data_IF_856609204288
#
_entry.id   IF_856609204288
#
_cell.length_a   1.000
_cell.length_b   1.000
_cell.length_c   1.000
_cell.angle_alpha   90.00
_cell.angle_beta   90.00
_cell.angle_gamma   90.00
#
_symmetry.space_group_name_H-M   'P 1'
#
loop_
_entity.id
_entity.type
_entity.pdbx_description
1 polymer ?
#
# COMPACT_ATOMS: atom_id res chain seq x y z
N UNK A 1 -32.70 -54.09 27.91
CA UNK A 1 -31.98 -53.19 28.03
C UNK A 1 -31.92 -52.34 26.98
N UNK A 2 -32.86 -51.14 27.36
CA UNK A 2 -33.59 -50.94 28.05
C UNK A 2 -32.36 -50.11 28.62
N UNK A 3 -32.79 -48.93 27.92
CA UNK A 3 -32.20 -47.08 28.37
C UNK A 3 -32.99 -46.15 27.65
N UNK A 4 -34.44 -46.04 27.52
CA UNK A 4 -35.68 -45.24 27.40
C UNK A 4 -34.88 -44.19 28.41
N UNK A 5 -34.23 -42.76 27.34
CA UNK A 5 -34.33 -41.81 28.55
C UNK A 5 -35.49 -40.46 28.03
N UNK A 6 -36.38 -40.71 28.96
CA UNK A 6 -37.27 -39.88 28.83
C UNK A 6 -36.89 -38.35 28.44
N UNK A 7 -38.19 -37.36 27.84
CA UNK A 7 -38.19 -35.87 27.32
C UNK A 7 -38.92 -35.34 28.68
N UNK A 8 -37.73 -34.68 29.45
CA UNK A 8 -38.49 -33.65 30.55
C UNK A 8 -38.28 -32.12 29.54
N UNK A 9 -39.27 -31.54 29.39
CA UNK A 9 -39.44 -30.55 28.60
C UNK A 9 -39.14 -29.23 29.63
N UNK A 10 -38.10 -29.11 30.35
CA UNK A 10 -38.02 -28.04 30.93
C UNK A 10 -37.74 -26.55 30.20
N UNK A 11 -39.07 -25.92 30.55
CA UNK A 11 -39.22 -24.57 29.79
C UNK A 11 -38.56 -23.49 30.62
N UNK A 12 -37.36 -23.08 30.31
CA UNK A 12 -36.78 -21.98 31.16
C UNK A 12 -36.87 -20.78 30.13
N UNK A 13 -37.88 -19.51 30.47
CA UNK A 13 -38.35 -18.64 30.36
C UNK A 13 -36.90 -17.48 30.23
N UNK A 14 -37.55 -16.80 28.75
CA UNK A 14 -36.31 -15.48 28.84
C UNK A 14 -35.69 -14.91 29.97
N UNK A 15 -34.25 -15.02 29.51
CA UNK A 15 -33.71 -13.75 30.95
C UNK A 15 -34.34 -12.36 30.56
N UNK A 16 -34.99 -11.70 30.93
CA UNK A 16 -35.09 -10.35 30.61
C UNK A 16 -33.90 -10.05 31.25
N UNK A 17 -33.57 -8.56 30.22
CA UNK A 17 -32.38 -7.84 30.75
C UNK A 17 -32.83 -7.40 31.86
N UNK A 18 -31.17 -7.62 32.95
CA UNK A 18 -32.23 -7.29 34.30
C UNK A 18 -31.93 -5.64 34.14
N UNK A 19 -32.48 -5.18 34.80
CA UNK A 19 -32.52 -3.91 34.92
C UNK A 19 -31.49 -3.34 35.84
N UNK A 20 -31.05 -2.27 35.33
CA UNK A 20 -29.75 -2.19 35.91
C UNK A 20 -30.16 -0.87 37.08
N UNK A 21 -29.63 -1.77 38.45
CA UNK A 21 -29.84 -0.81 39.69
C UNK A 21 -29.21 0.17 39.49
N UNK A 22 -29.50 1.09 40.04
CA UNK A 22 -28.98 2.64 40.28
C UNK A 22 -28.04 2.57 41.49
N UNK A 23 -26.58 2.40 40.90
CA UNK A 23 -25.58 2.23 41.99
C UNK A 23 -25.90 3.62 43.06
N UNK A 24 -25.54 3.12 44.57
CA UNK A 24 -25.81 3.69 45.39
C UNK A 24 -24.42 4.43 45.34
N UNK A 25 -24.77 5.73 45.56
CA UNK A 25 -24.05 7.01 45.43
C UNK A 25 -23.12 7.35 46.47
N UNK A 26 -23.22 7.01 47.84
CA UNK A 26 -23.17 6.76 49.02
C UNK A 26 -22.26 6.04 49.55
N UNK A 27 -22.00 4.66 49.26
CA UNK A 27 -21.15 3.41 49.68
C UNK A 27 -19.50 4.00 50.06
N UNK A 28 -19.22 3.32 50.97
CA UNK A 28 -17.61 3.87 51.28
C UNK A 28 -16.63 3.30 50.17
N UNK A 29 -15.30 3.69 49.56
CA UNK A 29 -14.65 3.76 48.66
C UNK A 29 -14.31 2.19 48.31
N UNK A 30 -14.16 1.29 49.53
CA UNK A 30 -13.57 0.18 49.78
C UNK A 30 -15.07 -0.77 49.56
N UNK A 31 -16.02 -0.86 49.89
CA UNK A 31 -17.15 -1.57 49.42
C UNK A 31 -17.15 -1.15 48.15
N UNK A 32 -17.36 0.10 47.14
CA UNK A 32 -17.36 0.30 45.87
C UNK A 32 -16.41 -0.28 44.93
N UNK A 33 -15.10 -0.39 45.60
CA UNK A 33 -13.84 -0.83 44.73
C UNK A 33 -14.36 -2.79 44.97
N UNK A 34 -14.75 -3.24 45.92
CA UNK A 34 -15.38 -4.77 45.96
C UNK A 34 -16.52 -4.99 45.44
N UNK A 35 -17.29 -3.95 45.01
CA UNK A 35 -18.35 -4.18 44.45
C UNK A 35 -19.51 -4.92 45.94
N UNK A 36 -19.37 -4.53 46.69
CA UNK A 36 -20.06 -5.60 47.79
C UNK A 36 -20.94 -4.35 48.30
N UNK A 37 -21.90 -4.56 48.94
CA UNK A 37 -23.30 -3.65 49.67
C UNK A 37 -22.87 -3.05 50.89
N UNK A 38 -22.33 -1.87 51.01
CA UNK A 38 -22.02 -0.87 52.17
C UNK A 38 -23.37 -0.46 53.34
N UNK A 39 -23.06 -0.23 54.38
CA UNK A 39 -23.82 -0.11 55.24
C UNK A 39 -23.90 0.96 55.89
N UNK A 40 -22.96 2.07 55.18
CA UNK A 40 -23.14 3.01 55.45
C UNK A 40 -23.10 4.03 56.74
N UNK A 41 -22.41 3.16 57.83
CA UNK A 41 -22.14 3.47 58.98
C UNK A 41 -21.18 4.35 59.24
N UNK A 42 -20.89 5.30 60.18
CA UNK A 42 -19.62 6.39 60.15
C UNK A 42 -19.54 5.82 61.60
N UNK A 43 -17.84 6.35 61.81
CA UNK A 43 -17.04 6.43 61.10
C UNK A 43 -16.61 5.59 60.02
N UNK A 44 -17.13 3.92 60.70
CA UNK A 44 -16.95 2.80 59.71
C UNK A 44 -17.78 1.63 59.28
N UNK A 45 -17.98 1.62 58.04
CA UNK A 45 -19.18 0.57 57.72
C UNK A 45 -18.26 -1.11 58.81
N UNK A 46 -19.80 -1.69 59.32
CA UNK A 46 -19.47 -3.32 59.80
C UNK A 46 -18.49 -4.16 58.63
N UNK A 47 -19.24 -4.06 57.03
CA UNK A 47 -18.45 -4.79 55.98
C UNK A 47 -16.65 -4.44 56.43
N UNK A 48 -15.99 -3.25 56.30
CA UNK A 48 -14.76 -2.98 56.35
C UNK A 48 -14.45 -3.39 57.90
N UNK A 49 -15.40 -2.98 58.99
CA UNK A 49 -14.67 -3.14 60.59
C UNK A 49 -14.54 -4.58 60.62
N UNK A 50 -15.41 -5.54 60.30
CA UNK A 50 -15.05 -7.12 60.42
C UNK A 50 -13.84 -7.57 59.57
N UNK A 51 -13.71 -6.82 58.97
CA UNK A 51 -12.13 -6.81 58.13
C UNK A 51 -11.29 -6.84 58.43
N UNK A 52 -11.19 -5.33 59.31
CA UNK A 52 -10.40 -4.52 59.83
C UNK A 52 -9.09 -4.06 58.63
N UNK A 53 -10.14 -3.43 58.02
CA UNK A 53 -9.57 -2.54 56.50
C UNK A 53 -10.07 -0.90 56.87
N UNK A 54 -9.37 -0.10 56.26
CA UNK A 54 -9.50 1.68 56.63
C UNK A 54 -10.90 1.43 55.51
N UNK A 55 -11.57 2.21 56.53
CA UNK A 55 -13.17 2.75 55.72
C UNK A 55 -13.23 3.97 55.39
N UNK A 56 -12.92 4.30 53.75
CA UNK A 56 -13.29 5.94 53.50
C UNK A 56 -14.26 6.35 52.79
N UNK A 57 -14.80 7.04 52.93
CA UNK A 57 -16.04 7.87 52.34
C UNK A 57 -15.49 9.06 51.51
N UNK A 58 -16.17 8.78 50.45
CA UNK A 58 -16.04 10.08 49.13
C UNK A 58 -16.69 11.48 49.77
N UNK A 59 -15.67 12.33 50.01
CA UNK A 59 -16.17 14.29 49.86
C UNK A 59 -16.57 14.69 49.43
N UNK A 60 -18.02 14.48 48.92
CA UNK A 60 -18.41 15.62 48.04
C UNK A 60 -18.09 17.14 48.22
N UNK A 61 -17.98 17.57 47.72
CA UNK A 61 -17.57 19.10 47.88
C UNK A 61 -18.65 19.95 46.69
N UNK A 62 -19.84 20.41 46.92
CA UNK A 62 -21.04 20.77 46.57
C UNK A 62 -20.78 21.36 45.57
N UNK A 63 -21.53 21.64 44.30
CA UNK A 63 -21.94 22.64 43.54
C UNK A 63 -22.48 23.90 44.08
N UNK A 64 -21.85 24.96 43.89
CA UNK A 64 -22.83 26.07 44.65
C UNK A 64 -23.12 27.39 43.30
N UNK A 65 -24.21 27.07 43.15
CA UNK A 65 -25.35 28.63 41.74
C UNK A 65 -25.06 29.60 42.75
N UNK A 66 -24.61 30.92 42.04
CA UNK A 66 -24.64 32.25 42.54
C UNK A 66 -26.35 32.52 42.42
N UNK A 67 -26.60 33.20 43.71
CA UNK A 67 -27.35 34.75 43.86
C UNK A 67 -27.28 35.67 45.15
N UNK A 68 -27.84 36.67 45.22
CA UNK A 68 -26.72 37.87 45.40
C UNK A 68 -27.37 38.53 46.97
N UNK A 69 -26.30 39.16 47.78
CA UNK A 69 -26.64 40.32 48.36
C UNK A 69 -26.08 39.62 50.34
N UNK A 70 -25.32 40.59 50.67
CA UNK A 70 -25.35 41.48 51.22
C UNK A 70 -24.28 42.07 52.73
N UNK A 71 -23.77 43.50 52.16
CA UNK A 71 -22.66 44.10 53.42
C UNK A 71 -22.13 43.37 54.67
N UNK A 72 -21.35 44.37 55.15
CA UNK A 72 -20.76 44.13 56.68
C UNK A 72 -19.96 43.48 57.13
N UNK A 73 -18.80 43.32 57.71
CA UNK A 73 -18.12 44.61 58.39
C UNK A 73 -16.43 44.49 58.87
N UNK A 74 -15.84 45.07 59.15
CA UNK A 74 -14.54 44.94 60.01
C UNK A 74 -14.29 44.09 61.10
N UNK A 75 -12.99 43.96 61.07
CA UNK A 75 -11.70 44.29 62.05
C UNK A 75 -10.79 43.03 62.46
N UNK A 76 -9.61 43.19 61.98
CA UNK A 76 -8.46 43.50 63.01
C UNK A 76 -7.86 41.68 63.55
N UNK A 77 -6.57 41.77 63.14
CA UNK A 77 -5.54 41.11 63.50
C UNK A 77 -4.92 39.89 64.78
N UNK A 78 -3.60 39.64 65.09
CA UNK A 78 -3.07 38.96 64.41
C UNK A 78 -2.67 37.68 64.38
N UNK A 79 -1.34 36.94 63.84
CA UNK A 79 -0.83 35.87 63.83
C UNK A 79 -1.07 34.66 64.95
N UNK A 80 -0.51 33.47 64.49
CA UNK A 80 0.54 32.66 64.42
C UNK A 80 0.78 31.22 63.74
N UNK A 81 1.84 31.09 62.94
CA UNK A 81 2.07 29.48 62.24
C UNK A 81 1.51 29.14 61.38
N UNK A 82 2.39 29.30 59.91
CA UNK A 82 2.00 28.84 58.92
C UNK A 82 3.58 27.47 59.16
N UNK A 83 1.90 26.05 58.74
CA UNK A 83 2.82 25.23 58.51
C UNK A 83 2.39 24.78 57.08
N UNK A 84 3.75 24.72 56.28
CA UNK A 84 3.28 24.49 54.40
C UNK A 84 3.03 23.55 54.24
N UNK A 85 2.00 22.61 53.80
CA UNK A 85 2.02 21.06 53.30
C UNK A 85 3.40 20.65 52.27
N UNK A 86 3.21 19.62 52.21
CA UNK A 86 4.09 19.27 51.29
C UNK A 86 4.56 19.61 50.04
N UNK A 87 5.61 20.20 49.51
CA UNK A 87 5.61 20.19 47.81
C UNK A 87 5.12 19.23 47.13
N UNK A 88 3.81 19.61 46.39
CA UNK A 88 3.19 19.22 45.71
C UNK A 88 4.26 19.22 44.36
N UNK A 89 5.07 17.94 43.64
CA UNK A 89 5.59 17.66 42.73
C UNK A 89 4.69 18.53 41.50
N UNK A 90 4.59 19.71 41.57
CA UNK A 90 3.91 20.54 40.09
C UNK A 90 5.11 19.96 38.95
N UNK A 91 3.72 18.93 38.31
CA UNK A 91 4.11 18.23 36.59
C UNK A 91 4.02 19.55 36.27
N UNK A 92 5.42 20.14 35.68
CA UNK A 92 5.36 21.54 35.48
C UNK A 92 5.40 20.86 33.75
N UNK A 93 4.40 21.63 33.30
CA UNK A 93 4.06 21.78 31.94
C UNK A 93 4.51 22.97 31.64
N UNK A 94 5.70 22.29 30.76
CA UNK A 94 6.75 23.23 29.86
C UNK A 94 5.69 24.22 29.33
N UNK A 95 5.61 25.95 29.18
CA UNK A 95 5.21 26.91 28.96
C UNK A 95 5.23 26.67 27.50
N UNK A 96 4.60 27.49 26.50
CA UNK A 96 4.76 27.76 25.53
C UNK A 96 6.08 28.93 25.26
N UNK A 97 6.87 29.12 24.67
CA UNK A 97 7.69 30.57 24.37
C UNK A 97 6.66 32.00 24.73
N UNK A 98 6.64 32.36 25.54
CA UNK A 98 6.35 33.43 25.22
C UNK A 98 6.47 34.73 24.33
N UNK A 99 5.76 35.03 23.60
CA UNK A 99 5.50 35.69 22.93
C UNK A 99 4.83 35.36 21.43
N UNK A 100 5.64 33.76 21.07
CA UNK A 100 4.96 33.19 20.27
C UNK A 100 3.42 32.75 20.27
N UNK A 101 2.68 33.78 19.84
CA UNK A 101 1.18 33.55 20.48
C UNK A 101 0.55 32.89 18.93
N UNK A 102 0.01 31.81 19.28
CA UNK A 102 -1.16 30.86 17.85
C UNK A 102 -1.41 31.96 17.01
N UNK A 103 -2.02 33.29 17.87
CA UNK A 103 -2.75 34.41 16.93
C UNK A 103 -1.70 34.83 15.77
N UNK A 104 -0.38 34.78 15.92
CA UNK A 104 0.51 34.89 14.58
C UNK A 104 0.66 34.11 13.78
N UNK A 105 0.11 32.65 13.95
CA UNK A 105 0.28 31.49 13.13
C UNK A 105 -1.45 31.90 12.29
N UNK A 106 -2.74 32.42 12.76
CA UNK A 106 -3.74 32.65 12.19
C UNK A 106 -3.67 33.99 11.77
N UNK A 107 -2.76 34.98 12.11
CA UNK A 107 -2.42 36.16 11.39
C UNK A 107 -1.39 35.98 10.21
N UNK A 108 -0.59 35.36 10.05
CA UNK A 108 0.28 34.96 8.82
C UNK A 108 -0.43 34.14 8.23
N UNK A 109 -0.92 33.38 8.22
CA UNK A 109 -1.08 32.36 7.44
C UNK A 109 -2.93 32.47 6.90
N UNK A 110 -3.48 33.33 7.22
CA UNK A 110 -4.54 34.43 6.86
C UNK A 110 -5.60 33.55 5.27
N UNK A 111 -5.77 32.35 5.93
CA UNK A 111 -6.76 31.73 5.47
C UNK A 111 -8.15 31.92 4.81
N UNK A 112 -8.40 32.84 4.19
CA UNK A 112 -9.47 32.69 3.50
C UNK A 112 -9.78 31.11 3.09
N UNK A 113 -11.22 30.31 4.38
CA UNK A 113 -11.17 29.37 4.19
C UNK A 113 -12.16 29.20 2.80
N UNK A 114 -11.25 29.02 1.58
CA UNK A 114 -12.07 28.71 0.59
C UNK A 114 -12.74 27.07 1.07
N UNK A 115 -13.83 26.82 0.70
CA UNK A 115 -14.52 25.52 1.56
C UNK A 115 -13.96 24.29 0.74
N UNK A 116 -12.24 24.25 0.78
CA UNK A 116 -12.13 23.02 0.32
C UNK A 116 -11.97 21.74 1.24
N UNK A 117 -12.91 20.81 1.11
CA UNK A 117 -12.49 19.85 2.23
C UNK A 117 -10.66 19.28 2.68
N UNK A 118 -10.81 19.67 3.78
CA UNK A 118 -9.20 19.63 4.62
C UNK A 118 -8.86 18.34 4.65
N UNK A 119 -8.19 17.74 4.03
CA UNK A 119 -7.62 15.94 3.78
C UNK A 119 -6.51 16.42 5.18
N UNK A 120 -7.23 15.57 6.10
CA UNK A 120 -6.69 15.60 7.25
C UNK A 120 -5.80 14.03 7.21
N UNK A 121 -4.11 13.74 7.87
CA UNK A 121 -3.72 12.66 7.91
C UNK A 121 -3.54 12.98 9.54
N UNK A 122 -3.59 11.11 9.85
CA UNK A 122 -3.15 10.92 10.70
C UNK A 122 -1.74 10.76 11.47
N UNK A 123 -1.23 10.32 12.22
CA UNK A 123 -0.02 9.71 12.78
C UNK A 123 0.82 8.30 12.11
N UNK A 124 -0.50 7.30 11.92
CA UNK A 124 -0.18 6.46 11.08
C UNK A 124 0.21 6.54 9.70
N UNK A 125 -0.31 7.78 8.86
CA UNK A 125 0.20 8.22 7.29
C UNK A 125 1.24 8.94 7.30
N UNK A 126 1.46 9.26 8.60
CA UNK A 126 3.32 10.53 8.50
C UNK A 126 4.67 9.26 9.12
N UNK A 127 3.84 8.20 9.28
CA UNK A 127 4.57 7.00 9.77
C UNK A 127 4.81 5.97 8.86
N UNK A 128 3.94 6.11 7.60
CA UNK A 128 4.03 5.25 6.46
C UNK A 128 4.68 6.29 5.26
N UNK A 129 4.89 7.66 5.23
CA UNK A 129 5.67 8.64 4.99
C UNK A 129 6.68 8.55 4.92
N UNK A 130 6.92 8.38 6.15
CA UNK A 130 8.23 8.73 7.03
C UNK A 130 8.83 6.75 6.00
N UNK A 131 8.35 5.93 6.64
CA UNK A 131 8.57 4.60 5.53
C UNK A 131 9.33 5.08 4.37
N UNK A 132 8.05 5.39 3.42
CA UNK A 132 8.72 5.91 2.64
C UNK A 132 9.81 6.69 1.83
N UNK A 133 10.16 7.27 2.78
CA UNK A 133 11.40 8.26 2.68
C UNK A 133 12.82 8.11 2.65
N UNK A 134 12.36 7.07 3.64
CA UNK A 134 13.89 5.62 4.23
C UNK A 134 14.03 4.78 3.90
N UNK A 135 12.48 4.23 3.09
CA UNK A 135 13.05 2.50 2.73
C UNK A 135 12.27 2.35 1.44
N UNK A 136 11.15 2.45 0.92
CA UNK A 136 10.10 2.30 0.62
C UNK A 136 10.44 2.44 -1.37
N UNK A 137 11.01 3.90 -1.20
CA UNK A 137 11.59 4.31 -2.05
C UNK A 137 13.00 4.19 -2.55
N UNK A 138 13.81 3.93 -1.82
CA UNK A 138 15.21 3.43 -2.43
C UNK A 138 15.07 1.83 -2.68
N UNK A 139 13.96 1.10 -1.94
CA UNK A 139 13.70 -0.23 -2.61
C UNK A 139 12.80 -0.78 -3.98
N UNK A 140 12.25 0.15 -4.41
CA UNK A 140 11.80 0.28 -5.86
C UNK A 140 12.36 0.29 -7.14
N UNK A 141 13.44 1.21 -7.04
CA UNK A 141 14.68 1.33 -8.16
C UNK A 141 15.67 0.92 -7.85
N UNK A 142 16.24 -0.11 -6.46
CA UNK A 142 17.67 -0.36 -6.16
C UNK A 142 18.94 0.27 -7.35
N UNK A 143 20.00 1.34 -6.74
CA UNK A 143 20.71 1.95 -7.19
C UNK A 143 20.27 2.32 -8.23
N UNK A 144 19.81 2.56 -8.67
CA UNK A 144 18.99 3.75 -9.73
C UNK A 144 19.27 5.46 -9.28
N UNK A 145 19.21 5.62 -10.06
CA UNK A 145 18.77 7.81 -10.72
C UNK A 145 17.23 7.66 -10.32
N UNK A 146 16.57 6.78 -10.20
CA UNK A 146 15.01 6.89 -10.23
C UNK A 146 14.66 6.87 -9.02
N UNK A 147 15.75 6.18 -8.24
CA UNK A 147 15.07 6.43 -6.24
C UNK A 147 15.39 7.62 -5.98
N UNK A 148 16.25 8.54 -6.42
CA UNK A 148 16.14 9.87 -6.09
C UNK A 148 14.15 11.15 -6.41
N UNK A 149 14.10 10.16 -7.52
CA UNK A 149 12.46 10.91 -8.32
C UNK A 149 11.82 10.33 -7.59
N UNK A 150 11.89 9.03 -6.57
CA UNK A 150 10.63 8.08 -5.63
C UNK A 150 11.12 9.04 -4.52
N UNK A 151 12.31 9.18 -4.21
CA UNK A 151 12.38 9.34 -2.55
C UNK A 151 11.85 11.46 -2.36
N UNK A 152 12.00 12.14 -3.73
CA UNK A 152 11.97 13.72 -3.25
C UNK A 152 11.03 14.37 -4.57
N UNK A 153 11.40 13.89 -5.74
CA UNK A 153 10.02 14.33 -6.54
C UNK A 153 7.94 13.58 -6.35
N UNK A 154 8.38 12.08 -6.07
CA UNK A 154 7.04 11.55 -5.93
C UNK A 154 6.31 12.07 -4.49
N UNK A 155 7.12 12.52 -3.42
CA UNK A 155 6.55 13.21 -2.16
C UNK A 155 6.11 14.27 -2.54
N UNK A 156 6.89 15.55 -3.47
CA UNK A 156 6.77 16.65 -3.77
C UNK A 156 5.25 16.76 -4.46
N UNK A 157 4.73 16.36 -5.52
CA UNK A 157 4.04 15.52 -6.02
C UNK A 157 2.82 15.53 -5.51
N UNK A 158 2.74 14.54 -4.31
CA UNK A 158 2.05 14.10 -3.31
C UNK A 158 1.23 15.26 -2.66
N UNK A 159 1.89 15.90 -2.03
CA UNK A 159 1.44 17.04 -1.52
C UNK A 159 0.33 18.06 -2.25
N UNK A 160 0.58 17.88 -3.50
CA UNK A 160 0.18 19.27 -4.34
C UNK A 160 -1.27 18.07 -4.85
N UNK A 161 -1.40 16.63 -4.63
CA UNK A 161 -2.60 16.22 -5.28
C UNK A 161 -2.70 14.91 -4.37
N UNK A 162 -3.62 15.12 -3.67
CA UNK A 162 -4.29 13.79 -2.63
C UNK A 162 -4.18 12.28 -3.05
N UNK A 163 -4.60 12.45 -3.88
CA UNK A 163 -5.09 10.95 -4.45
C UNK A 163 -3.42 10.43 -5.22
N UNK A 164 -2.43 10.85 -5.12
CA UNK A 164 -1.16 10.77 -5.51
C UNK A 164 -0.86 10.73 -4.16
N UNK A 165 -0.81 10.95 -2.61
CA UNK A 165 -0.70 10.46 -1.53
C UNK A 165 -1.05 9.10 -0.95
N UNK A 166 -2.44 9.12 -1.46
CA UNK A 166 -2.99 7.75 -1.17
C UNK A 166 -2.06 6.93 -1.74
N UNK A 167 -1.88 6.79 -3.20
CA UNK A 167 -1.64 5.40 -3.64
C UNK A 167 0.33 5.35 -3.03
N UNK A 168 1.15 6.61 -3.09
CA UNK A 168 2.23 6.58 -1.95
C UNK A 168 2.23 5.64 -0.78
N UNK A 169 1.09 6.22 -0.20
CA UNK A 169 1.25 4.99 1.28
C UNK A 169 0.45 4.31 1.05
N UNK A 170 -0.40 3.68 0.00
CA UNK A 170 -0.77 2.07 0.05
C UNK A 170 0.35 1.43 -1.16
N UNK A 171 1.04 1.70 -1.64
CA UNK A 171 2.34 1.09 -1.73
C UNK A 171 3.50 0.75 -0.93
N UNK A 172 3.22 1.87 0.15
CA UNK A 172 4.47 1.69 0.92
C UNK A 172 4.10 0.69 2.17
N UNK A 173 2.72 0.53 2.73
CA UNK A 173 1.82 -0.06 3.24
C UNK A 173 2.28 -1.63 3.13
N UNK A 174 1.82 -2.00 1.51
CA UNK A 174 2.23 -3.08 0.51
C UNK A 174 4.06 -3.62 0.85
N UNK A 175 4.78 -2.42 0.85
CA UNK A 175 6.57 -2.67 0.76
C UNK A 175 6.13 -3.06 2.64
N UNK A 176 5.70 -2.98 3.32
CA UNK A 176 5.56 -3.31 4.98
C UNK A 176 5.30 -4.30 5.51
N UNK A 177 4.20 -4.94 4.54
CA UNK A 177 3.20 -6.04 4.61
C UNK A 177 4.43 -7.15 3.99
N UNK A 178 5.05 -6.80 2.81
CA UNK A 178 6.52 -7.58 2.45
C UNK A 178 7.82 -7.91 3.27
N UNK A 179 8.22 -7.08 3.79
CA UNK A 179 9.13 -6.73 4.78
C UNK A 179 8.45 -7.48 6.27
N UNK A 180 6.74 -7.53 7.24
CA UNK A 180 6.85 -8.03 8.01
C UNK A 180 5.47 -8.98 7.65
N UNK A 181 5.69 -10.48 7.58
CA UNK A 181 5.49 -11.49 7.10
C UNK A 181 3.74 -11.43 8.10
N UNK A 182 4.28 -11.49 9.49
CA UNK A 182 3.45 -11.78 10.75
C UNK A 182 2.63 -10.38 10.34
N UNK A 183 2.68 -9.25 10.07
CA UNK A 183 1.69 -8.35 9.63
C UNK A 183 1.03 -8.13 8.23
N UNK A 184 1.06 -8.72 7.53
CA UNK A 184 0.81 -8.88 6.06
C UNK A 184 -0.18 -8.63 5.86
N UNK A 185 -1.77 -9.68 6.61
CA UNK A 185 -2.96 -9.27 6.46
C UNK A 185 -3.14 -8.22 6.30
N UNK A 186 -3.05 -7.49 7.58
CA UNK A 186 -3.12 -6.09 8.27
C UNK A 186 -2.70 -4.71 7.22
N UNK A 187 -1.10 -5.33 7.14
CA UNK A 187 -1.26 -4.46 5.90
C UNK A 187 -1.61 -4.09 4.66
N UNK A 188 -1.80 -5.12 4.10
CA UNK A 188 -2.34 -5.53 2.41
C UNK A 188 -3.95 -4.61 2.54
N UNK A 189 -4.54 -5.26 3.21
CA UNK A 189 -5.89 -4.58 3.83
C UNK A 189 -5.41 -2.96 3.58
N UNK A 190 -4.94 -2.33 4.39
CA UNK A 190 -4.53 -0.78 4.96
C UNK A 190 -3.97 -0.69 3.42
N UNK A 191 -3.42 -1.00 2.53
CA UNK A 191 -2.96 -0.88 1.24
C UNK A 191 -4.09 -0.45 0.09
N UNK A 192 -4.75 -1.57 0.27
CA UNK A 192 -6.24 -1.83 -0.03
C UNK A 192 -6.94 -0.77 -0.02
N UNK A 193 -7.46 -0.15 1.23
CA UNK A 193 -7.87 0.90 1.51
C UNK A 193 -7.20 2.45 0.87
N UNK A 194 -6.22 2.51 1.29
CA UNK A 194 -5.53 3.95 0.19
C UNK A 194 -5.74 3.62 -0.75
N UNK A 195 -5.22 2.59 -1.87
CA UNK A 195 -5.20 2.53 -3.23
C UNK A 195 -6.76 2.71 -3.73
N UNK A 196 -7.56 2.42 -3.20
CA UNK A 196 -9.15 2.79 -3.65
C UNK A 196 -9.63 4.12 -3.08
N UNK A 197 -9.03 4.60 -2.59
CA UNK A 197 -9.22 5.91 -2.13
C UNK A 197 -8.19 6.91 -3.48
N UNK A 198 -7.14 6.45 -3.69
CA UNK A 198 -6.18 7.43 -4.69
C UNK A 198 -7.07 6.98 -6.14
N UNK A 199 -7.65 5.80 -5.81
CA UNK A 199 -8.22 5.22 -8.04
C UNK A 199 -9.29 6.64 -7.80
N UNK A 200 -10.40 6.39 -6.71
CA UNK A 200 -11.51 7.38 -6.82
C UNK A 200 -10.67 8.69 -7.67
N UNK A 201 -10.03 9.26 -6.49
CA UNK A 201 -9.30 11.34 -6.50
C UNK A 201 -9.03 10.56 -7.84
N UNK A 202 -7.69 9.74 -8.64
CA UNK A 202 -7.19 9.93 -9.67
C UNK A 202 -8.85 10.01 -10.90
N UNK A 203 -9.48 9.43 -10.63
CA UNK A 203 -10.81 9.17 -11.61
C UNK A 203 -11.45 10.17 -11.85
N UNK A 204 -11.75 11.11 -10.25
CA UNK A 204 -11.90 12.52 -10.46
C UNK A 204 -11.37 13.54 -11.07
N UNK A 205 -9.64 13.00 -11.43
CA UNK A 205 -8.63 13.99 -11.72
C UNK A 205 -8.89 13.97 -13.16
N UNK A 206 -9.03 12.83 -13.84
CA UNK A 206 -9.18 12.59 -14.91
C UNK A 206 -10.48 13.31 -15.98
N UNK A 207 -11.46 12.92 -14.99
CA UNK A 207 -12.47 13.96 -15.17
C UNK A 207 -12.52 15.53 -15.53
N UNK A 208 -11.83 16.28 -15.22
CA UNK A 208 -11.28 17.94 -14.63
C UNK A 208 -9.74 18.33 -15.82
N UNK A 209 -9.57 17.28 -16.49
CA UNK A 209 -8.27 17.49 -16.74
C UNK A 209 -7.86 18.66 -17.16
N UNK A 210 -6.62 18.90 -16.90
CA UNK A 210 -5.76 20.35 -17.25
C UNK A 210 -3.94 19.66 -17.17
N UNK A 211 -3.42 20.65 -18.08
CA UNK A 211 -2.27 20.24 -17.84
C UNK A 211 -1.15 20.12 -16.47
N UNK A 212 -2.22 20.57 -15.38
CA UNK A 212 -1.37 21.04 -14.05
C UNK A 212 -1.74 19.80 -13.71
N UNK A 213 -2.45 18.86 -13.79
CA UNK A 213 -2.76 17.74 -13.36
C UNK A 213 -1.82 16.46 -14.04
N UNK A 214 -1.15 16.25 -14.67
CA UNK A 214 -0.30 15.69 -16.12
C UNK A 214 0.83 15.28 -15.05
N UNK A 215 1.69 15.87 -13.81
CA UNK A 215 2.60 15.31 -13.04
C UNK A 215 1.67 14.21 -12.13
N UNK A 216 0.78 14.57 -11.58
CA UNK A 216 -0.11 13.51 -10.35
C UNK A 216 -0.46 12.61 -11.15
N UNK A 217 -1.43 12.85 -12.05
CA UNK A 217 -2.07 11.44 -13.01
C UNK A 217 -0.46 10.33 -13.51
N UNK A 218 0.68 11.01 -13.85
CA UNK A 218 1.54 10.26 -14.22
C UNK A 218 2.24 9.77 -12.88
N UNK A 219 2.40 10.01 -11.87
CA UNK A 219 2.87 9.61 -10.80
C UNK A 219 2.03 8.35 -10.11
N UNK A 220 0.95 8.98 -10.29
CA UNK A 220 -0.12 7.86 -9.48
C UNK A 220 -0.15 6.41 -10.76
N UNK A 221 -0.07 6.64 -11.85
CA UNK A 221 0.11 5.53 -12.60
C UNK A 221 1.12 4.52 -12.59
N UNK A 222 2.58 5.52 -12.33
CA UNK A 222 3.54 4.59 -11.87
C UNK A 222 3.52 3.89 -10.51
N UNK A 223 3.03 4.58 -9.54
CA UNK A 223 3.20 3.77 -8.36
C UNK A 223 1.97 2.53 -8.50
N UNK A 224 0.87 3.04 -9.16
CA UNK A 224 -0.38 2.17 -9.60
C UNK A 224 0.15 0.87 -10.17
N UNK A 225 1.22 1.05 -11.01
CA UNK A 225 2.10 0.02 -12.30
C UNK A 225 2.57 -0.69 -10.63
N UNK A 226 3.49 -0.18 -9.82
CA UNK A 226 4.07 -1.01 -9.10
C UNK A 226 2.89 -1.86 -7.82
N UNK A 227 2.02 -1.07 -7.28
CA UNK A 227 1.21 -1.59 -6.52
C UNK A 227 0.63 -3.16 -7.34
N UNK A 228 0.08 -3.03 -8.56
CA UNK A 228 -0.44 -4.36 -8.87
C UNK A 228 0.34 -5.40 -9.27
N UNK A 229 1.34 -4.96 -9.47
CA UNK A 229 2.67 -6.14 -9.52
C UNK A 229 2.79 -6.53 -8.11
N UNK A 230 2.76 -6.15 -7.25
CA UNK A 230 3.01 -6.43 -5.80
C UNK A 230 1.72 -7.00 -5.26
N UNK A 231 0.81 -6.72 -5.50
CA UNK A 231 -0.81 -6.97 -4.95
C UNK A 231 -0.94 -8.34 -5.79
N UNK A 232 -1.12 -8.52 -7.05
CA UNK A 232 -1.56 -9.78 -7.96
C UNK A 232 -0.48 -10.81 -8.35
N UNK A 233 0.82 -10.48 -7.23
CA UNK A 233 1.86 -11.53 -7.24
C UNK A 233 1.57 -12.09 -6.01
N UNK A 234 2.56 -12.82 -5.27
CA UNK A 234 3.04 -13.86 -4.20
C UNK A 234 2.38 -13.02 -2.96
N UNK A 235 2.21 -11.75 -2.93
CA UNK A 235 2.06 -10.76 -1.73
C UNK A 235 0.79 -10.81 -1.00
N UNK A 236 0.09 -10.75 -2.50
CA UNK A 236 -2.39 -11.02 -2.35
C UNK A 236 -2.19 -12.49 -2.38
N UNK A 237 -1.84 -13.04 -2.33
CA UNK A 237 -1.77 -14.47 -2.25
C UNK A 237 -2.86 -14.48 -0.81
N UNK A 238 -4.16 -14.76 -1.25
CA UNK A 238 -5.29 -15.50 -0.08
C UNK A 238 -6.40 -13.76 -0.01
N UNK A 239 -5.94 -12.92 -0.43
CA UNK A 239 -6.69 -11.71 -0.31
C UNK A 239 -7.60 -11.46 -1.54
N UNK A 240 -7.24 -11.99 -2.75
CA UNK A 240 -8.21 -12.02 -4.08
C UNK A 240 -9.45 -12.72 -3.79
N UNK A 241 -10.32 -11.83 -3.94
CA UNK A 241 -11.56 -12.96 -4.30
C UNK A 241 -11.74 -13.80 -6.07
N UNK A 242 -11.43 -14.73 -5.92
CA UNK A 242 -11.61 -16.08 -7.56
C UNK A 242 -12.82 -15.26 -7.85
N UNK A 243 -13.67 -14.57 -7.49
CA UNK A 243 -14.64 -14.19 -8.61
C UNK A 243 -14.56 -13.12 -9.24
N UNK A 244 -13.69 -12.34 -8.71
CA UNK A 244 -13.82 -10.99 -9.26
C UNK A 244 -12.55 -10.84 -9.95
N UNK A 245 -11.07 -11.72 -10.11
CA UNK A 245 -10.00 -11.62 -10.95
C UNK A 245 -9.96 -12.83 -11.66
N UNK A 246 -10.75 -13.86 -11.48
CA UNK A 246 -10.61 -14.62 -11.99
C UNK A 246 -9.80 -16.04 -11.61
N UNK A 247 -9.39 -17.75 -11.86
CA UNK A 247 -8.27 -18.22 -11.17
C UNK A 247 -7.01 -17.94 -11.11
N UNK A 248 -6.01 -18.38 -10.68
CA UNK A 248 -4.47 -17.78 -10.57
C UNK A 248 -4.20 -17.95 -11.69
N UNK A 249 -4.46 -19.00 -13.17
CA UNK A 249 -4.13 -18.91 -14.23
C UNK A 249 -4.40 -17.29 -14.97
N UNK A 250 -5.64 -17.11 -14.86
CA UNK A 250 -5.73 -16.39 -15.57
C UNK A 250 -5.59 -14.81 -15.24
N UNK A 251 -5.11 -14.41 -13.68
CA UNK A 251 -4.44 -13.79 -12.98
C UNK A 251 -2.94 -13.55 -13.92
N UNK A 252 -2.31 -14.35 -13.85
CA UNK A 252 -0.72 -14.72 -14.09
C UNK A 252 -0.65 -14.21 -15.94
N UNK A 253 -1.80 -14.63 -16.67
CA UNK A 253 -1.57 -14.24 -17.67
C UNK A 253 -2.23 -12.72 -18.52
N UNK A 254 -2.77 -11.89 -17.32
CA UNK A 254 -2.57 -10.48 -17.39
C UNK A 254 -3.92 -10.13 -17.76
N UNK A 255 -4.87 -11.27 -17.56
CA UNK A 255 -6.68 -10.48 -17.36
C UNK A 255 -6.85 -9.44 -16.83
N UNK A 256 -6.39 -8.86 -15.94
CA UNK A 256 -7.11 -8.01 -15.02
C UNK A 256 -5.62 -6.65 -14.92
N UNK A 257 -4.66 -6.74 -15.22
CA UNK A 257 -3.19 -5.71 -15.06
C UNK A 257 -3.53 -5.33 -16.49
N UNK A 258 -3.07 -6.17 -17.41
CA UNK A 258 -3.30 -5.71 -18.71
C UNK A 258 -3.85 -4.29 -19.26
N UNK A 259 -5.24 -4.95 -19.00
CA UNK A 259 -6.04 -3.44 -19.38
C UNK A 259 -6.09 -2.88 -18.92
N UNK A 260 -5.36 -2.88 -17.50
CA UNK A 260 -5.29 -1.56 -16.41
C UNK A 260 -4.13 -0.43 -16.75
N UNK A 261 -3.27 -1.33 -17.56
CA UNK A 261 -1.98 -0.83 -17.43
C UNK A 261 -2.00 0.26 -19.19
N UNK A 262 -2.88 -0.80 -19.71
CA UNK A 262 -3.05 0.14 -21.08
C UNK A 262 -4.36 1.34 -21.05
N UNK A 263 -4.94 1.33 -19.89
CA UNK A 263 -6.26 2.55 -19.63
C UNK A 263 -5.09 3.49 -19.35
N UNK A 264 -3.92 3.23 -18.19
CA UNK A 264 -3.45 4.25 -17.60
C UNK A 264 -2.56 4.99 -18.61
N UNK A 265 -1.88 4.46 -20.21
CA UNK A 265 -0.86 4.48 -20.94
C UNK A 265 -2.30 5.14 -21.87
N UNK A 266 -2.99 5.36 -22.54
CA UNK A 266 -4.26 5.81 -22.72
C UNK A 266 -4.53 7.27 -22.77
N UNK A 267 -4.77 7.59 -21.01
CA UNK A 267 -4.92 8.63 -20.45
C UNK A 267 -3.44 9.22 -19.95
N UNK A 268 -2.14 8.86 -20.07
CA UNK A 268 -1.07 10.01 -20.22
C UNK A 268 -0.47 10.39 -21.25
N UNK A 269 -1.42 9.68 -22.37
CA UNK A 269 -0.74 10.25 -23.64
C UNK A 269 -0.93 11.25 -24.59
N UNK A 270 -1.85 11.98 -23.94
CA UNK A 270 -2.16 13.51 -24.42
C UNK A 270 -1.25 14.48 -23.57
N UNK A 271 -0.55 14.04 -22.41
CA UNK A 271 0.27 14.93 -21.59
C UNK A 271 1.63 14.19 -21.67
N UNK A 272 1.78 13.38 -22.45
CA UNK A 272 3.19 12.69 -22.95
C UNK A 272 4.07 14.13 -23.08
N UNK A 273 4.25 14.60 -24.55
CA UNK A 273 5.14 16.19 -24.27
C UNK A 273 5.27 16.95 -23.20
N UNK A 274 4.48 17.44 -22.56
CA UNK A 274 4.70 18.22 -21.17
C UNK A 274 5.12 17.24 -20.28
N UNK A 275 4.87 16.19 -19.86
CA UNK A 275 6.09 15.46 -19.10
C UNK A 275 7.02 15.11 -19.65
N UNK A 276 7.41 14.44 -21.01
CA UNK A 276 8.46 14.47 -21.13
C UNK A 276 9.78 15.68 -21.34
N UNK A 277 9.16 17.28 -20.97
CA UNK A 277 9.78 18.80 -21.16
C UNK A 277 10.24 18.91 -19.50
N UNK A 278 8.85 18.24 -18.35
CA UNK A 278 9.33 18.50 -16.82
C UNK A 278 10.28 17.61 -16.49
N UNK A 279 9.80 17.91 -14.65
CA UNK A 279 10.93 17.13 -13.78
C UNK A 279 11.02 15.58 -13.87
N UNK A 280 9.59 15.13 -14.44
CA UNK A 280 9.93 13.53 -14.71
C UNK A 280 10.14 12.65 -15.98
N UNK A 281 10.79 13.93 -16.83
CA UNK A 281 11.52 13.39 -18.10
C UNK A 281 12.58 12.14 -18.05
N UNK A 282 13.30 11.90 -16.55
CA UNK A 282 13.86 10.91 -16.81
C UNK A 282 13.24 9.63 -16.63
N UNK A 283 12.44 9.36 -16.21
CA UNK A 283 11.07 8.28 -16.13
C UNK A 283 10.42 8.01 -16.73
N UNK A 284 9.97 8.63 -17.95
CA UNK A 284 9.59 8.64 -19.13
C UNK A 284 10.61 8.14 -20.59
N UNK A 285 11.96 8.91 -19.96
CA UNK A 285 12.76 8.81 -21.25
C UNK A 285 13.16 7.12 -21.61
N UNK A 286 12.74 6.54 -22.58
CA UNK A 286 13.34 5.17 -22.64
C UNK A 286 14.77 4.90 -24.07
N UNK A 287 15.35 6.09 -24.32
CA UNK A 287 16.77 5.96 -24.15
C UNK A 287 16.60 6.09 -25.84
N UNK A 288 17.57 5.33 -26.76
CA UNK A 288 17.15 5.08 -27.69
C UNK A 288 16.20 3.67 -28.52
N UNK A 289 15.16 3.91 -27.72
CA UNK A 289 14.58 2.21 -27.60
C UNK A 289 14.21 2.51 -29.24
N UNK A 290 13.28 3.66 -30.03
CA UNK A 290 13.16 3.66 -31.13
C UNK A 290 13.72 3.43 -32.43
N UNK A 291 15.25 3.87 -32.15
CA UNK A 291 16.00 3.43 -33.16
C UNK A 291 16.61 1.84 -33.14
N UNK A 292 16.76 1.64 -32.50
CA UNK A 292 16.57 -0.40 -32.00
C UNK A 292 16.10 -1.07 -32.70
N UNK A 293 16.67 -1.69 -33.65
CA UNK A 293 15.69 -2.92 -34.71
C UNK A 293 16.98 -4.41 -34.45
N UNK A 294 16.21 -5.06 -33.81
CA UNK A 294 17.06 -6.14 -33.65
C UNK A 294 17.15 -6.79 -34.92
N UNK A 295 16.86 -6.65 -35.65
CA UNK A 295 16.93 -7.31 -37.25
C UNK A 295 18.52 -7.12 -37.78
N UNK A 296 19.22 -5.49 -37.57
CA UNK A 296 20.17 -5.32 -37.55
C UNK A 296 21.65 -5.34 -37.42
N UNK A 297 21.29 -6.26 -36.22
CA UNK A 297 22.56 -6.99 -35.35
C UNK A 297 22.20 -8.18 -35.06
N UNK A 298 23.47 -9.06 -35.55
CA UNK A 298 23.76 -10.39 -35.62
C UNK A 298 23.73 -10.45 -33.91
N UNK A 299 22.91 -11.53 -33.18
CA UNK A 299 23.25 -12.00 -32.01
C UNK A 299 22.67 -13.30 -31.94
N UNK A 300 24.20 -14.07 -31.21
CA UNK A 300 24.17 -15.60 -31.33
C UNK A 300 23.08 -16.09 -30.76
N UNK A 301 22.82 -15.52 -29.65
CA UNK A 301 21.96 -16.19 -28.71
C UNK A 301 19.99 -15.13 -28.84
N UNK A 302 20.21 -14.70 -30.22
CA UNK A 302 18.32 -14.79 -30.35
C UNK A 302 18.24 -15.45 -31.43
N UNK A 303 18.86 -16.36 -31.73
CA UNK A 303 18.70 -17.81 -32.66
C UNK A 303 17.42 -18.49 -32.54
N UNK A 304 17.41 -18.96 -31.05
CA UNK A 304 16.32 -18.72 -30.23
C UNK A 304 15.00 -18.58 -30.47
N UNK A 305 14.95 -17.55 -30.51
CA UNK A 305 13.56 -16.42 -30.52
C UNK A 305 13.47 -16.51 -31.90
N UNK A 306 14.26 -16.17 -32.51
CA UNK A 306 13.60 -16.24 -34.46
C UNK A 306 13.08 -17.67 -34.62
N UNK A 307 13.91 -18.82 -34.02
CA UNK A 307 13.52 -20.39 -34.46
C UNK A 307 11.97 -20.65 -33.99
N UNK A 308 11.27 -19.24 -33.21
CA UNK A 308 9.84 -19.96 -32.70
C UNK A 308 8.75 -19.62 -34.35
N UNK A 309 9.55 -18.93 -35.29
CA UNK A 309 8.99 -18.57 -36.69
C UNK A 309 8.32 -20.37 -37.21
N UNK A 310 9.16 -20.99 -36.80
CA UNK A 310 8.83 -22.09 -37.30
C UNK A 310 6.92 -22.94 -36.70
N UNK A 311 6.62 -22.43 -35.58
CA UNK A 311 5.23 -22.78 -34.61
C UNK A 311 4.16 -22.17 -35.71
N UNK A 312 4.39 -21.04 -36.06
CA UNK A 312 3.07 -19.99 -36.75
C UNK A 312 3.33 -20.23 -38.75
N UNK A 313 4.26 -20.85 -39.41
CA UNK A 313 4.58 -20.84 -41.04
C UNK A 313 3.32 -20.89 -41.11
N UNK A 314 2.40 -21.57 -40.55
CA UNK A 314 0.82 -22.05 -41.42
C UNK A 314 -0.19 -21.51 -40.93
N UNK A 315 -0.08 -20.20 -39.55
CA UNK A 315 -0.54 -19.81 -39.12
C UNK A 315 -1.84 -18.64 -39.56
N UNK A 316 -3.04 -18.66 -39.51
CA UNK A 316 -3.50 -17.08 -40.03
C UNK A 316 -3.13 -15.75 -39.36
N UNK A 317 -2.87 -16.00 -37.68
CA UNK A 317 -2.29 -15.08 -37.02
C UNK A 317 -0.83 -14.78 -36.97
N UNK A 318 0.12 -15.54 -37.94
CA UNK A 318 1.55 -15.53 -38.01
C UNK A 318 2.02 -13.92 -37.94
N UNK A 319 1.20 -12.71 -38.42
CA UNK A 319 2.06 -11.31 -38.52
C UNK A 319 1.65 -11.22 -37.16
N UNK A 320 0.81 -11.44 -36.23
CA UNK A 320 0.71 -10.45 -34.76
C UNK A 320 1.73 -11.29 -34.07
N UNK A 321 2.39 -12.58 -34.77
CA UNK A 321 3.69 -13.28 -33.48
C UNK A 321 4.21 -12.54 -33.91
N UNK A 322 4.93 -12.57 -35.24
CA UNK A 322 5.86 -11.63 -35.54
C UNK A 322 6.44 -10.60 -35.00
N UNK A 323 5.25 -9.39 -35.15
CA UNK A 323 5.06 -8.58 -34.55
C UNK A 323 5.34 -8.46 -32.84
N UNK A 324 4.98 -9.33 -32.49
CA UNK A 324 5.34 -9.69 -30.97
C UNK A 324 6.90 -10.32 -30.50
N UNK A 325 7.27 -11.34 -31.26
CA UNK A 325 8.40 -11.66 -31.62
C UNK A 325 9.66 -10.56 -31.83
N UNK A 326 9.06 -9.79 -32.70
CA UNK A 326 10.31 -8.66 -32.70
C UNK A 326 10.15 -7.45 -31.75
N UNK A 327 8.85 -7.28 -30.88
CA UNK A 327 9.06 -6.33 -29.71
C UNK A 327 10.00 -7.49 -28.61
N UNK A 328 9.26 -9.02 -28.26
CA UNK A 328 10.38 -9.03 -27.44
C UNK A 328 11.95 -9.22 -27.57
N UNK A 329 12.48 -9.24 -29.11
CA UNK A 329 13.63 -9.44 -29.18
C UNK A 329 14.71 -7.69 -29.10
N UNK A 330 13.16 -6.82 -29.14
CA UNK A 330 13.76 -5.47 -28.81
C UNK A 330 14.21 -5.24 -27.35
N UNK A 331 12.94 -6.02 -26.38
CA UNK A 331 12.99 -5.79 -25.33
C UNK A 331 14.39 -6.24 -24.98
N UNK A 332 15.06 -7.62 -25.08
CA UNK A 332 16.01 -8.71 -25.02
C UNK A 332 17.25 -7.45 -25.06
N UNK A 333 17.58 -6.68 -26.08
CA UNK A 333 18.41 -6.12 -26.60
C UNK A 333 18.52 -5.08 -25.77
N UNK A 334 17.15 -4.14 -25.71
CA UNK A 334 17.88 -2.77 -24.47
C UNK A 334 18.12 -3.43 -23.36
N UNK A 335 17.24 -4.34 -22.86
CA UNK A 335 17.59 -5.06 -21.58
C UNK A 335 19.29 -5.21 -21.28
N UNK A 336 19.99 -6.01 -22.12
CA UNK A 336 21.16 -6.32 -22.81
C UNK A 336 22.17 -5.10 -22.68
N UNK A 337 21.93 -4.12 -23.77
CA UNK A 337 22.52 -2.80 -24.30
C UNK A 337 22.83 -2.08 -22.35
N UNK A 338 21.49 -1.65 -21.54
CA UNK A 338 21.36 -1.03 -20.14
C UNK A 338 22.28 -2.08 -19.11
N UNK A 339 22.21 -3.16 -19.07
CA UNK A 339 22.90 -4.14 -18.15
C UNK A 339 23.94 -3.96 -18.23
N UNK A 340 24.66 -3.93 -19.12
CA UNK A 340 26.97 -4.02 -19.25
C UNK A 340 26.92 -2.45 -18.91
N UNK A 341 26.21 -1.75 -19.11
CA UNK A 341 26.68 0.22 -18.74
C UNK A 341 27.35 0.17 -16.68
N UNK A 342 28.77 0.09 -16.70
CA UNK A 342 29.01 0.57 -15.77
C UNK A 342 29.05 1.83 -15.45
N UNK A 343 29.34 2.56 -14.74
CA UNK A 343 28.97 4.03 -14.24
C UNK A 343 30.47 4.42 -14.35
N UNK A 344 31.08 5.11 -15.90
CA UNK A 344 32.10 5.74 -16.28
C UNK A 344 32.39 6.46 -15.42
N UNK A 345 32.73 7.00 -14.08
CA UNK A 345 33.17 7.63 -13.28
C UNK A 345 32.43 7.52 -11.57
N UNK A 346 33.53 7.86 -11.03
CA UNK A 346 33.01 7.67 -8.98
C UNK A 346 31.87 8.71 -9.12
N UNK A 347 31.29 8.44 -8.55
CA UNK A 347 29.78 10.02 -8.02
C UNK A 347 28.84 10.37 -9.34
N UNK A 348 28.89 9.28 -10.36
CA UNK A 348 28.06 9.72 -12.13
C UNK A 348 26.73 8.63 -11.63
N UNK A 349 25.50 9.08 -11.12
CA UNK A 349 24.52 7.87 -10.99
C UNK A 349 24.00 7.84 -12.46
N UNK A 350 24.74 6.33 -12.97
CA UNK A 350 24.17 5.35 -13.94
C UNK A 350 22.58 5.66 -13.70
N UNK A 351 21.55 6.34 -14.97
CA UNK A 351 20.45 5.86 -14.99
C UNK A 351 20.14 4.25 -15.55
N UNK A 352 20.24 3.21 -14.71
CA UNK A 352 20.53 2.14 -15.09
C UNK A 352 19.03 1.78 -15.63
N UNK A 353 18.67 1.96 -17.00
CA UNK A 353 17.12 1.54 -17.87
C UNK A 353 16.70 -0.10 -17.84
N UNK A 354 17.61 -0.94 -18.02
CA UNK A 354 17.44 -1.92 -17.86
C UNK A 354 16.15 -2.79 -17.33
N UNK A 355 15.95 -2.36 -16.42
CA UNK A 355 14.60 -2.48 -15.79
C UNK A 355 13.40 -1.76 -16.63
N UNK A 356 13.60 -1.10 -16.85
CA UNK A 356 12.03 -0.31 -18.01
C UNK A 356 11.80 -1.57 -19.42
N UNK A 357 12.87 -2.24 -19.97
CA UNK A 357 12.53 -2.91 -21.02
C UNK A 357 11.76 -4.31 -20.75
N UNK A 358 11.25 -4.77 -19.44
CA UNK A 358 10.31 -5.38 -19.03
C UNK A 358 8.63 -4.95 -19.23
N UNK A 359 9.14 -3.57 -18.78
CA UNK A 359 7.60 -3.08 -18.79
C UNK A 359 7.08 -2.10 -20.30
N UNK A 360 8.09 -2.20 -20.85
CA UNK A 360 7.94 -1.77 -22.34
C UNK A 360 7.17 -3.39 -23.29
N UNK A 361 6.42 -4.35 -22.62
CA UNK A 361 5.88 -5.55 -23.70
C UNK A 361 4.75 -5.06 -23.57
N UNK A 362 3.45 -4.42 -22.61
CA UNK A 362 2.06 -4.31 -22.77
C UNK A 362 2.28 -2.73 -23.61
N UNK A 363 3.04 -1.77 -23.15
CA UNK A 363 2.78 -0.97 -24.25
C UNK A 363 2.88 -1.19 -25.85
N UNK A 364 3.73 -2.18 -26.05
CA UNK A 364 4.24 -2.01 -27.70
C UNK A 364 4.08 -3.19 -28.14
N UNK A 365 3.14 -4.17 -27.28
CA UNK A 365 2.30 -5.56 -27.91
C UNK A 365 1.02 -5.31 -28.75
N UNK A 366 0.40 -5.71 -29.32
CA UNK A 366 -1.37 -5.56 -29.79
C UNK A 366 -2.23 -5.89 -29.09
N UNK A 367 -2.97 -5.34 -29.38
CA UNK A 367 -4.42 -6.05 -28.34
C UNK A 367 -4.80 -7.40 -29.13
N UNK A 368 -5.03 -7.62 -30.63
CA UNK A 368 -4.56 -8.76 -31.04
C UNK A 368 -3.98 -9.79 -30.73
N UNK A 369 -2.94 -9.60 -29.91
CA UNK A 369 -1.99 -10.41 -29.46
C UNK A 369 -2.58 -10.86 -28.04
N UNK A 370 -2.81 -9.97 -27.42
CA UNK A 370 -3.81 -10.51 -26.03
C UNK A 370 -5.02 -11.10 -26.09
N UNK A 371 -5.87 -10.91 -27.05
CA UNK A 371 -7.15 -11.60 -27.55
C UNK A 371 -6.47 -13.23 -27.99
N UNK A 372 -5.31 -13.13 -28.71
CA UNK A 372 -4.92 -14.70 -28.84
C UNK A 372 -4.55 -15.51 -27.67
N UNK A 373 -3.48 -15.01 -26.79
CA UNK A 373 -3.29 -15.14 -25.46
C UNK A 373 -3.92 -15.49 -24.41
N UNK A 374 -5.40 -15.17 -24.65
CA UNK A 374 -6.78 -15.32 -23.59
C UNK A 374 -7.14 -16.19 -24.04
N UNK A 375 -7.34 -17.09 -25.22
CA UNK A 375 -7.91 -17.85 -25.90
C UNK A 375 -7.12 -18.90 -25.73
N UNK A 376 -5.80 -18.49 -25.65
CA UNK A 376 -4.79 -19.92 -24.83
C UNK A 376 -4.35 -20.33 -26.22
N UNK A 377 -4.12 -19.25 -27.71
CA UNK A 377 -3.04 -20.17 -28.77
C UNK A 377 -2.31 -20.60 -28.12
N UNK A 378 -1.45 -21.92 -28.73
CA UNK A 378 0.16 -22.09 -28.03
C UNK A 378 1.04 -21.24 -28.66
N UNK A 379 1.02 -20.55 -29.97
CA UNK A 379 2.03 -19.59 -30.15
C UNK A 379 1.99 -18.35 -29.27
N UNK A 380 0.66 -17.90 -29.13
CA UNK A 380 0.98 -16.74 -27.93
C UNK A 380 1.36 -17.02 -26.26
N UNK A 381 1.10 -18.35 -26.20
CA UNK A 381 1.34 -18.63 -24.82
C UNK A 381 2.71 -18.91 -24.55
N UNK A 382 3.51 -19.45 -25.78
CA UNK A 382 4.80 -19.53 -26.29
C UNK A 382 5.52 -18.35 -25.94
N UNK A 383 5.47 -17.32 -26.74
CA UNK A 383 5.76 -15.97 -26.58
C UNK A 383 5.28 -15.09 -25.25
N UNK A 384 4.54 -15.26 -24.43
CA UNK A 384 4.77 -15.40 -23.59
C UNK A 384 5.11 -15.73 -21.81
N UNK A 385 5.27 -17.16 -22.17
CA UNK A 385 6.63 -17.81 -21.60
C UNK A 385 8.13 -17.05 -22.04
N UNK A 386 8.41 -16.83 -22.98
CA UNK A 386 9.46 -16.02 -23.12
C UNK A 386 9.53 -14.28 -22.75
N UNK A 387 8.44 -13.92 -22.53
CA UNK A 387 8.17 -12.90 -21.56
C UNK A 387 8.75 -13.43 -20.16
N UNK A 388 8.17 -13.85 -19.73
CA UNK A 388 8.15 -14.39 -17.89
C UNK A 388 9.31 -14.55 -18.24
N UNK A 389 10.31 -15.53 -18.95
CA UNK A 389 11.40 -15.51 -18.64
C UNK A 389 12.47 -14.08 -18.87
N UNK A 390 12.15 -13.56 -19.63
CA UNK A 390 13.09 -11.66 -19.48
C UNK A 390 12.25 -10.89 -18.01
N UNK A 391 11.02 -10.87 -17.72
CA UNK A 391 10.75 -10.76 -16.72
C UNK A 391 11.48 -11.35 -15.00
N UNK A 392 11.77 -12.18 -15.38
CA UNK A 392 12.72 -13.13 -14.67
C UNK A 392 13.78 -12.18 -13.82
N UNK A 393 14.34 -11.83 -14.62
CA UNK A 393 15.54 -10.94 -14.63
C UNK A 393 15.12 -10.06 -13.25
N UNK A 394 14.05 -9.34 -12.81
CA UNK A 394 13.70 -8.38 -12.06
C UNK A 394 13.19 -9.55 -10.54
N UNK A 395 13.63 -10.87 -10.33
CA UNK A 395 12.90 -11.31 -9.37
C UNK A 395 13.39 -10.75 -7.93
N UNK A 396 15.07 -10.11 -7.50
CA UNK A 396 15.51 -9.49 -6.86
C UNK A 396 14.51 -7.97 -6.62
N UNK A 397 13.54 -7.54 -7.00
CA UNK A 397 12.55 -6.89 -6.78
C UNK A 397 11.18 -7.60 -5.91
N UNK A 398 11.12 -6.87 -4.86
CA UNK A 398 10.21 -7.30 -3.66
C UNK A 398 8.55 -7.18 -4.40
N UNK A 399 8.28 -6.26 -5.15
CA UNK A 399 6.89 -6.20 -5.91
C UNK A 399 6.58 -7.37 -7.45
N UNK A 400 7.97 -7.59 -7.77
CA UNK A 400 7.96 -9.00 -8.54
C UNK A 400 8.29 -9.93 -8.64
N UNK A 401 8.91 -10.16 -7.21
CA UNK A 401 9.28 -11.57 -7.01
C UNK A 401 8.11 -12.82 -7.04
N UNK A 402 8.75 -13.67 -7.90
CA UNK A 402 7.83 -14.65 -8.61
C UNK A 402 7.07 -14.79 -9.81
N UNK A 403 7.41 -12.78 -10.00
CA UNK A 403 6.41 -13.31 -11.63
C UNK A 403 6.75 -13.69 -12.73
N UNK A 404 7.87 -13.77 -13.00
CA UNK A 404 8.73 -14.77 -13.74
C UNK A 404 8.37 -16.14 -14.08
N UNK A 405 8.89 -16.39 -12.69
CA UNK A 405 8.68 -18.42 -12.50
C UNK A 405 7.20 -18.53 -12.65
N UNK A 406 6.15 -18.19 -12.23
CA UNK A 406 4.56 -17.98 -12.32
C UNK A 406 4.55 -18.07 -13.73
N UNK A 407 4.65 -17.03 -14.15
CA UNK A 407 3.97 -16.87 -16.05
C UNK A 407 4.61 -18.14 -16.46
N UNK A 408 5.63 -18.41 -16.22
CA UNK A 408 6.38 -19.35 -16.83
C UNK A 408 5.40 -21.22 -16.70
N UNK A 409 5.50 -21.09 -15.50
CA UNK A 409 4.77 -22.19 -14.89
C UNK A 409 3.30 -22.49 -15.36
N UNK A 410 2.41 -21.07 -15.28
CA UNK A 410 1.19 -21.64 -15.83
C UNK A 410 1.35 -21.84 -17.14
N UNK A 411 2.16 -21.12 -18.17
CA UNK A 411 2.20 -21.34 -19.71
C UNK A 411 2.60 -22.95 -19.55
N UNK A 412 3.60 -23.42 -19.17
CA UNK A 412 3.80 -24.55 -19.13
C UNK A 412 2.62 -25.65 -18.80
N UNK A 413 2.06 -25.43 -17.73
CA UNK A 413 0.81 -26.17 -17.21
C UNK A 413 -0.23 -25.77 -18.64
N UNK A 414 -0.32 -25.28 -19.45
CA UNK A 414 -1.23 -25.19 -20.15
C UNK A 414 -1.14 -25.65 -21.84
N UNK A 415 0.25 -26.04 -21.84
CA UNK A 415 0.07 -26.27 -23.34
C UNK A 415 0.84 -27.77 -22.90
N UNK A 416 1.41 -28.10 -22.20
CA UNK A 416 1.35 -29.65 -22.27
C UNK A 416 2.80 -29.98 -23.05
N UNK A 417 3.16 -31.45 -22.74
CA UNK A 417 3.91 -32.17 -23.08
C UNK A 417 4.62 -31.58 -24.91
N UNK A 418 3.97 -31.39 -25.71
CA UNK A 418 4.46 -31.46 -26.57
C UNK A 418 5.05 -30.37 -27.03
N UNK A 419 4.42 -29.05 -26.70
CA UNK A 419 5.09 -28.01 -26.41
C UNK A 419 6.76 -28.04 -25.99
N UNK A 420 7.47 -29.08 -25.13
CA UNK A 420 8.34 -28.67 -23.77
C UNK A 420 9.30 -28.72 -25.55
N UNK A 421 9.97 -28.75 -26.36
CA UNK A 421 11.08 -28.22 -26.89
C UNK A 421 10.98 -26.60 -26.79
N UNK A 422 10.06 -26.30 -27.52
CA UNK A 422 9.88 -24.53 -27.20
C UNK A 422 9.85 -24.11 -25.80
N UNK A 423 9.41 -24.64 -24.62
CA UNK A 423 9.29 -24.47 -23.18
C UNK A 423 11.13 -24.24 -22.65
N UNK A 424 11.90 -25.41 -23.10
CA UNK A 424 13.21 -25.63 -22.38
C UNK A 424 13.44 -24.57 -22.15
N UNK A 425 14.00 -22.91 -22.64
CA UNK A 425 14.58 -22.20 -22.49
C UNK A 425 13.84 -20.90 -21.22
N UNK A 426 12.58 -20.78 -21.26
CA UNK A 426 12.06 -20.24 -20.43
C UNK A 426 11.82 -20.86 -19.07
N UNK A 427 11.89 -22.56 -19.05
CA UNK A 427 11.88 -23.12 -17.88
C UNK A 427 13.33 -23.21 -17.40
N UNK A 428 14.36 -23.13 -18.07
CA UNK A 428 15.43 -22.98 -17.63
C UNK A 428 16.35 -21.86 -16.76
N UNK A 429 15.71 -20.87 -17.35
CA UNK A 429 15.68 -19.33 -16.52
C UNK A 429 15.23 -19.19 -15.84
N UNK A 430 13.85 -19.76 -15.19
CA UNK A 430 13.26 -19.75 -14.24
C UNK A 430 13.71 -20.47 -13.22
N UNK A 431 14.44 -22.02 -13.44
CA UNK A 431 14.90 -22.99 -12.81
C UNK A 431 13.62 -23.85 -12.31
N UNK A 432 13.00 -23.78 -13.89
CA UNK A 432 11.74 -24.88 -13.29
C UNK A 432 12.44 -25.94 -14.39
N UNK A 433 13.43 -25.91 -15.25
CA UNK A 433 14.35 -27.14 -16.13
C UNK A 433 14.61 -28.25 -15.20
N UNK A 434 14.35 -29.21 -15.61
CA UNK A 434 14.89 -30.56 -15.13
C UNK A 434 16.59 -30.73 -15.05
N UNK A 435 16.65 -30.60 -13.75
CA UNK A 435 18.44 -31.24 -13.33
C UNK A 435 18.03 -32.02 -14.14
N UNK A 436 18.74 -32.75 -15.26
CA UNK A 436 19.47 -33.89 -15.86
C UNK A 436 18.22 -34.88 -16.13
N UNK A 437 18.15 -35.29 -16.88
CA UNK A 437 17.93 -37.27 -17.44
C UNK A 437 18.75 -37.42 -18.04
#
# INVERSE_FOLDING_TARGET
MDAEVHDVVTVRGGSKPRRPHKKARTGCLDCRRRRVKCTEERPECRACRRRGVECEYPSFQGVVFPSPSTQHGDETSPESTSSQPPKQIQTQRIAPIPGLVSSAYQSVLGVQQHDRPTVTYGMEDMALLHHWTVSTSLDVYKNSALSVICQVIFPKIAFEHPFVMQALLGLTALHIAYLEPQQRLRYTAEAAHYHSQGLQGFNEAISQSNEEMADGLFVWSSLNLLYVFAASGRLGEGFWDESSWGGRKDRILGAGWVPMLRGVQTVLMPYFEVLAAGQLREALDIGNWDDMDPDLVENIDDKRFCRMREIWEHNPDASTYEEILHVLRRIRMFMAQFSTMEAEAPGSSVFNRAWQGAFLFVPFASERYFTLLHQRQPPALILYAYYGALLHSLNDSWFMEGWGYDIVGVVNDLLGSYWERWMSWPLEVVGLGTENM
#
